data_IF_166474258631
#
_entry.id   IF_166474258631
#
_cell.length_a   1.000
_cell.length_b   1.000
_cell.length_c   1.000
_cell.angle_alpha   90.00
_cell.angle_beta   90.00
_cell.angle_gamma   90.00
#
_symmetry.space_group_name_H-M   'P 1'
#
loop_
_entity.id
_entity.type
_entity.pdbx_description
1 polymer ?
#
# COMPACT_ATOMS: atom_id res chain seq x y z
N UNK A 1 0.45 8.60 2.18
CA UNK A 1 2.02 8.70 1.71
C UNK A 1 2.22 9.83 0.40
N UNK A 2 3.09 10.60 0.03
CA UNK A 2 2.98 11.24 -0.79
C UNK A 2 4.75 11.14 -1.44
N UNK A 3 4.80 10.32 -3.02
CA UNK A 3 6.22 10.76 -3.21
C UNK A 3 5.95 11.22 -4.37
N UNK A 4 6.86 12.56 -4.55
CA UNK A 4 6.88 13.11 -5.61
C UNK A 4 8.05 12.87 -6.63
N UNK A 5 8.38 12.36 -7.89
CA UNK A 5 9.65 12.44 -8.54
C UNK A 5 8.91 13.51 -9.79
N UNK A 6 9.72 14.61 -9.74
CA UNK A 6 9.90 16.01 -10.07
C UNK A 6 10.71 15.96 -11.62
N UNK A 7 10.09 16.23 -12.94
CA UNK A 7 10.59 16.96 -14.25
C UNK A 7 9.16 17.12 -14.53
N UNK A 8 9.55 18.86 -14.67
CA UNK A 8 8.58 19.77 -15.38
C UNK A 8 7.95 19.20 -16.43
N UNK A 9 6.70 19.78 -17.21
CA UNK A 9 6.12 20.68 -18.10
C UNK A 9 4.53 20.66 -18.52
N UNK A 10 4.32 22.02 -18.45
CA UNK A 10 3.10 22.96 -18.38
C UNK A 10 1.92 22.68 -19.58
N UNK A 11 0.68 22.35 -18.15
CA UNK A 11 -0.27 22.67 -18.96
C UNK A 11 -1.79 22.61 -17.65
N UNK A 12 -1.97 23.53 -17.85
CA UNK A 12 -3.12 23.78 -16.53
C UNK A 12 -4.89 22.84 -16.90
N UNK A 13 -4.62 21.58 -16.63
CA UNK A 13 -5.40 20.61 -16.53
C UNK A 13 -6.69 20.93 -15.43
N UNK A 14 -8.13 20.50 -15.97
CA UNK A 14 -9.15 20.41 -14.88
C UNK A 14 -8.61 20.34 -13.47
N UNK A 15 -8.47 20.73 -12.28
CA UNK A 15 -8.37 20.35 -11.03
C UNK A 15 -8.56 19.46 -10.75
N UNK A 16 -7.35 18.27 -10.74
CA UNK A 16 -7.72 16.65 -10.35
C UNK A 16 -7.94 16.65 -9.32
N UNK A 17 -8.94 16.26 -8.54
CA UNK A 17 -8.88 15.97 -7.14
C UNK A 17 -7.82 14.79 -6.85
N UNK A 18 -7.13 15.36 -5.90
CA UNK A 18 -5.76 14.51 -5.82
C UNK A 18 -6.64 13.93 -4.55
N UNK A 19 -6.64 12.50 -4.51
CA UNK A 19 -8.05 11.48 -3.88
C UNK A 19 -6.22 10.98 -2.47
N UNK A 20 -6.30 11.12 -1.49
CA UNK A 20 -5.36 11.74 -0.15
C UNK A 20 -5.58 10.46 0.64
N UNK A 21 -5.01 9.29 0.94
CA UNK A 21 -5.54 8.74 2.42
C UNK A 21 -4.52 8.73 3.58
N UNK A 22 -4.54 8.81 4.57
CA UNK A 22 -3.99 8.76 5.66
C UNK A 22 -3.69 6.93 6.06
N UNK A 23 -2.54 6.74 6.89
CA UNK A 23 -2.44 5.39 6.68
C UNK A 23 -1.51 5.27 8.39
N UNK A 24 -2.16 4.64 8.90
CA UNK A 24 -1.95 4.06 10.23
C UNK A 24 -1.88 2.79 11.26
N UNK A 25 -0.79 2.51 11.27
CA UNK A 25 -0.57 1.03 12.05
C UNK A 25 0.22 0.59 13.16
N UNK A 26 0.20 -0.75 13.38
CA UNK A 26 0.40 -1.22 14.46
C UNK A 26 1.03 -2.55 14.15
N UNK A 27 2.40 -2.58 14.52
CA UNK A 27 2.74 -4.39 13.89
C UNK A 27 3.57 -4.83 15.34
N UNK A 28 2.80 -6.02 16.03
CA UNK A 28 3.48 -6.83 17.37
C UNK A 28 4.30 -7.60 16.66
N UNK A 29 5.49 -7.81 16.54
CA UNK A 29 6.48 -8.73 16.14
C UNK A 29 6.85 -9.62 17.56
N UNK A 30 7.02 -10.79 17.05
CA UNK A 30 7.61 -12.89 17.60
C UNK A 30 8.43 -12.55 17.19
N UNK A 31 9.73 -13.75 17.51
CA UNK A 31 10.66 -14.24 17.11
C UNK A 31 11.92 -13.37 17.17
N UNK A 32 11.84 -12.02 16.82
CA UNK A 32 12.59 -11.13 16.58
C UNK A 32 11.93 -9.82 16.37
N UNK A 33 12.55 -8.59 16.00
CA UNK A 33 11.85 -7.57 15.35
C UNK A 33 11.96 -7.18 14.38
N UNK A 34 12.68 -7.93 13.27
CA UNK A 34 13.46 -7.88 11.83
C UNK A 34 11.64 -7.67 10.98
N UNK A 35 10.75 -8.21 10.80
CA UNK A 35 9.58 -8.45 10.24
C UNK A 35 8.57 -7.29 10.93
N UNK A 36 8.56 -6.97 12.03
CA UNK A 36 7.89 -5.94 12.31
C UNK A 36 8.53 -4.35 12.20
N UNK A 37 9.63 -3.93 12.20
CA UNK A 37 10.41 -2.84 11.39
C UNK A 37 10.14 -2.43 9.98
N UNK A 38 10.55 -4.03 9.24
CA UNK A 38 10.53 -3.81 8.08
C UNK A 38 8.92 -3.61 7.53
N UNK A 39 8.11 -4.02 7.55
CA UNK A 39 6.32 -3.84 7.93
C UNK A 39 6.24 -2.25 7.77
N UNK A 40 6.95 -1.90 8.98
CA UNK A 40 6.65 -0.27 9.29
C UNK A 40 7.00 0.58 8.46
N UNK A 41 8.41 0.13 7.65
CA UNK A 41 8.90 0.48 6.70
C UNK A 41 8.27 1.08 5.32
N UNK A 42 7.54 -0.83 4.82
CA UNK A 42 7.41 -1.01 3.81
C UNK A 42 5.90 -1.17 3.60
N UNK A 43 4.36 -1.28 4.31
CA UNK A 43 3.56 -1.76 4.24
C UNK A 43 2.85 -0.85 3.66
N UNK A 44 2.88 0.47 4.45
CA UNK A 44 2.38 2.09 3.78
C UNK A 44 2.65 2.29 1.99
N UNK A 45 4.02 1.61 1.64
CA UNK A 45 3.99 1.95 0.25
C UNK A 45 3.35 0.96 -0.66
N UNK A 46 3.44 0.03 0.06
CA UNK A 46 2.66 -1.40 -1.08
C UNK A 46 1.33 -1.40 -0.81
N UNK A 47 0.54 -0.61 -0.01
CA UNK A 47 -0.77 -0.36 0.01
C UNK A 47 -0.85 1.07 -0.55
N UNK A 48 0.30 1.96 -1.54
CA UNK A 48 -0.24 3.00 -1.50
C UNK A 48 0.08 2.62 -3.32
N UNK A 49 0.59 1.48 -3.78
CA UNK A 49 0.73 1.42 -4.79
C UNK A 49 -0.30 0.37 -5.33
N UNK A 50 -0.78 -0.50 -4.27
CA UNK A 50 -2.25 -1.20 -5.19
C UNK A 50 -3.02 -0.19 -4.78
N UNK A 51 -3.45 1.05 -4.00
CA UNK A 51 -4.30 1.81 -4.12
C UNK A 51 -4.23 2.62 -5.68
N UNK A 52 -3.28 3.01 -5.95
CA UNK A 52 -2.92 3.78 -7.52
C UNK A 52 -3.42 2.82 -8.83
N UNK A 53 -2.96 1.30 -8.39
CA UNK A 53 -3.72 0.42 -9.74
C UNK A 53 -4.88 0.04 -9.60
N UNK A 54 -5.28 0.30 -8.32
CA UNK A 54 -6.72 0.13 -8.18
C UNK A 54 -7.84 1.19 -8.72
N UNK A 55 -7.36 2.45 -8.58
CA UNK A 55 -7.66 3.76 -9.07
C UNK A 55 -7.99 3.80 -10.39
N UNK A 56 -6.82 3.49 -11.18
CA UNK A 56 -6.48 3.68 -13.01
C UNK A 56 -7.49 2.56 -12.95
N UNK A 57 -7.80 1.45 -12.11
CA UNK A 57 -8.62 0.35 -13.30
C UNK A 57 -9.53 1.00 -13.09
N UNK A 58 -10.15 2.09 -12.27
CA UNK A 58 -11.67 2.09 -11.92
C UNK A 58 -11.82 3.51 -12.67
N UNK A 59 -10.46 4.43 -12.71
CA UNK A 59 -10.91 5.61 -13.98
C UNK A 59 -11.21 4.74 -15.57
N UNK A 60 -10.30 3.87 -15.86
CA UNK A 60 -10.78 3.18 -17.37
C UNK A 60 -12.39 2.69 -17.42
N UNK A 61 -12.97 2.61 -16.26
CA UNK A 61 -14.56 1.84 -16.01
C UNK A 61 -15.77 2.88 -15.65
N UNK A 62 -15.34 4.08 -14.85
CA UNK A 62 -16.56 4.81 -14.21
C UNK A 62 -16.08 6.48 -14.27
N UNK A 63 -17.45 6.46 -14.87
CA UNK A 63 -17.34 7.81 -15.28
C UNK A 63 -17.67 8.99 -14.75
N UNK A 64 -17.17 8.80 -12.80
CA UNK A 64 -17.27 9.83 -12.07
C UNK A 64 -16.06 10.01 -11.60
N UNK A 65 -15.05 10.33 -10.54
CA UNK A 65 -14.01 10.48 -10.11
C UNK A 65 -14.59 10.52 -8.62
N UNK A 66 -15.38 10.49 -7.86
CA UNK A 66 -16.51 10.97 -6.46
C UNK A 66 -16.75 9.23 -5.79
N UNK A 67 -16.90 9.00 -7.20
CA UNK A 67 -17.87 7.52 -6.81
C UNK A 67 -16.17 6.21 -6.87
N UNK A 68 -15.30 6.34 -7.58
CA UNK A 68 -14.19 5.82 -7.59
C UNK A 68 -13.40 5.56 -5.91
N UNK A 69 -13.60 6.41 -4.84
CA UNK A 69 -12.73 6.13 -3.82
C UNK A 69 -13.99 5.20 -2.75
N UNK A 70 -14.92 4.90 -3.18
CA UNK A 70 -16.25 3.88 -2.69
C UNK A 70 -15.96 2.32 -3.24
N UNK A 71 -15.56 3.11 -4.52
CA UNK A 71 -15.34 1.51 -5.47
C UNK A 71 -13.93 0.69 -4.87
N UNK A 72 -13.53 1.12 -4.39
CA UNK A 72 -12.05 0.62 -4.08
C UNK A 72 -11.90 -1.11 -3.35
N UNK A 73 -11.79 -2.04 -4.31
CA UNK A 73 -11.80 -2.87 -3.95
C UNK A 73 -10.45 -3.46 -2.24
N UNK A 74 -10.96 -2.88 -1.09
CA UNK A 74 -9.91 -3.02 -0.01
C UNK A 74 -9.81 -3.93 0.39
N UNK A 75 -10.24 -5.13 -0.02
CA UNK A 75 -10.71 -6.62 0.43
C UNK A 75 -9.11 -7.04 -0.89
N UNK A 76 -9.21 -6.69 -1.77
CA UNK A 76 -8.20 -6.85 -2.56
C UNK A 76 -7.06 -6.29 -2.49
N UNK A 77 -7.49 -5.07 -2.62
CA UNK A 77 -6.05 -4.15 -1.82
C UNK A 77 -5.17 -4.53 -0.67
N UNK A 78 -5.81 -5.07 -0.16
CA UNK A 78 -4.85 -5.57 1.52
C UNK A 78 -4.10 -6.33 1.28
N UNK A 79 -5.06 -7.37 0.94
CA UNK A 79 -4.63 -8.97 0.65
C UNK A 79 -3.56 -8.99 -0.44
N UNK A 80 -3.56 -8.35 -1.41
CA UNK A 80 -2.54 -8.31 -2.34
C UNK A 80 -1.04 -7.32 -1.44
N UNK A 81 -1.86 -6.35 -0.37
CA UNK A 81 -0.56 -5.87 -0.46
C UNK A 81 0.35 -6.19 0.87
N UNK A 82 -0.37 -7.46 1.44
CA UNK A 82 0.15 -8.45 2.57
C UNK A 82 1.02 -9.35 2.54
N UNK A 83 0.77 -10.24 0.87
CA UNK A 83 1.20 -11.17 0.34
C UNK A 83 2.28 -10.75 0.10
N UNK A 84 2.75 -9.72 -0.74
CA UNK A 84 3.77 -8.92 -0.98
C UNK A 84 4.55 -8.93 -0.37
N UNK A 85 4.51 -7.91 0.79
CA UNK A 85 4.84 -8.07 2.24
C UNK A 85 5.84 -8.77 3.05
N UNK A 86 4.64 -10.58 2.75
CA UNK A 86 4.95 -11.74 3.40
C UNK A 86 6.34 -12.05 2.40
N UNK A 87 6.14 -12.22 1.36
CA UNK A 87 7.44 -12.35 0.13
C UNK A 87 8.62 -11.24 -0.07
N UNK A 88 8.68 -10.45 0.78
CA UNK A 88 9.72 -9.35 0.74
C UNK A 88 10.57 -9.66 2.47
N UNK A 89 9.83 -10.42 3.55
CA UNK A 89 10.35 -10.74 4.58
C UNK A 89 10.54 -12.16 4.59
N UNK A 90 10.18 -13.19 3.35
CA UNK A 90 10.01 -14.80 3.39
C UNK A 90 12.19 -14.75 3.67
N UNK A 91 12.15 -15.75 4.58
CA UNK A 91 13.23 -16.16 5.00
C UNK A 91 13.88 -16.99 3.69
N UNK A 92 15.28 -16.98 4.29
CA UNK A 92 16.10 -17.35 3.16
C UNK A 92 16.63 -18.71 3.73
N UNK A 93 16.22 -19.59 2.48
CA UNK A 93 16.33 -21.13 2.76
C UNK A 93 17.54 -21.63 3.98
N UNK A 94 16.72 -22.16 4.41
CA UNK A 94 17.79 -22.79 6.03
C UNK A 94 17.77 -21.90 7.41
N UNK A 95 16.99 -20.84 7.23
CA UNK A 95 16.55 -20.26 8.37
C UNK A 95 15.48 -20.39 8.99
N UNK A 96 16.01 -21.36 10.64
CA UNK A 96 14.87 -22.01 11.44
C UNK A 96 14.41 -21.34 12.26
N UNK A 97 14.35 -19.73 12.40
CA UNK A 97 13.72 -18.78 13.33
C UNK A 97 12.24 -18.29 12.95
N UNK A 98 11.16 -18.50 13.60
CA UNK A 98 9.71 -18.30 13.20
C UNK A 98 9.37 -16.78 13.85
N UNK A 99 10.45 -15.55 12.84
CA UNK A 99 10.10 -14.50 13.10
C UNK A 99 8.90 -13.93 12.39
N UNK A 100 8.10 -13.60 13.11
CA UNK A 100 6.83 -12.93 12.21
C UNK A 100 6.33 -11.30 12.88
N UNK A 101 4.93 -10.98 12.38
CA UNK A 101 4.88 -9.80 12.66
C UNK A 101 3.05 -9.69 12.71
N UNK A 102 2.02 -9.43 13.74
CA UNK A 102 0.99 -9.06 13.42
C UNK A 102 0.90 -8.26 13.11
N UNK A 103 -0.05 -7.39 12.32
CA UNK A 103 -0.60 -5.73 11.86
C UNK A 103 -1.90 -5.63 11.83
N UNK A 104 -2.36 -4.63 12.57
CA UNK A 104 -3.80 -3.83 12.36
C UNK A 104 -3.71 -2.44 11.66
N UNK A 105 -3.97 -2.58 10.61
CA UNK A 105 -3.96 -1.12 9.82
C UNK A 105 -5.02 -0.74 10.05
N UNK A 106 -5.32 0.77 9.51
CA UNK A 106 -6.44 1.76 9.73
C UNK A 106 -6.18 3.20 8.46
#
# INVERSE_FOLDING_TARGET
>A
VHVSSSTDLAQAAPSSSTTTFDFFAVYDGHGGYSVANRCKERMHLLVAAEITAELERLEATSQSQSQRQFEVDWARVMGTSYARMDEEVAPEAGDEAAVGSTALVV
#
